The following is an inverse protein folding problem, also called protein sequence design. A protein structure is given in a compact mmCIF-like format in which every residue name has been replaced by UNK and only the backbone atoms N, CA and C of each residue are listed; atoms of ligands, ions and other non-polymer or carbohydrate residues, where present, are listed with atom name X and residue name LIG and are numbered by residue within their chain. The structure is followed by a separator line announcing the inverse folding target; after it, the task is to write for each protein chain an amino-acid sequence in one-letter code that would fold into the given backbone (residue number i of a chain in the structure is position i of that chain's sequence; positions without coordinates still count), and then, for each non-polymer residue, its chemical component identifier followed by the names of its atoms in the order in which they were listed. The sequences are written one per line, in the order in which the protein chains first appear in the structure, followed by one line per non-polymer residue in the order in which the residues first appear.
data_IF_749244194019
#
_entry.id   IF_749244194019
#
_cell.length_a   1.000
_cell.length_b   1.000
_cell.length_c   1.000
_cell.angle_alpha   90.00
_cell.angle_beta   90.00
_cell.angle_gamma   90.00
#
_symmetry.space_group_name_H-M   'P 1'
#
loop_
_entity.id
_entity.type
_entity.pdbx_description
1 polymer ?
#
# COMPACT_ATOMS: atom_id res chain seq x y z
N UNK A 1 -10.30 -11.49 -4.89
CA UNK A 1 -9.03 -10.08 -5.20
C UNK A 1 -10.10 -9.60 -6.24
N UNK A 2 -9.71 -8.08 -5.48
CA UNK A 2 -10.57 -7.01 -6.51
C UNK A 2 -9.28 -6.07 -6.60
N UNK A 3 -9.50 -5.33 -7.72
CA UNK A 3 -8.04 -4.23 -8.47
C UNK A 3 -8.88 -3.25 -8.57
N UNK A 4 -8.39 -2.00 -8.12
CA UNK A 4 -9.07 -0.69 -8.20
C UNK A 4 -8.09 0.08 -8.77
N UNK A 5 -8.02 1.10 -9.46
CA UNK A 5 -7.10 2.77 -9.42
C UNK A 5 -7.91 3.88 -10.11
N UNK A 6 -7.58 4.88 -9.52
CA UNK A 6 -7.67 5.95 -9.08
C UNK A 6 -6.85 7.41 -9.60
N UNK A 7 -7.12 8.40 -10.16
CA UNK A 7 -6.25 9.77 -10.24
C UNK A 7 -6.89 10.55 -10.24
N UNK A 8 -6.63 11.51 -8.88
CA UNK A 8 -7.12 12.63 -8.86
C UNK A 8 -6.27 13.53 -8.29
N UNK A 9 -6.65 15.38 -8.55
CA UNK A 9 -6.17 15.97 -8.43
C UNK A 9 -4.88 16.64 -9.49
N UNK A 10 -4.38 17.62 -9.57
CA UNK A 10 -3.75 18.08 -10.58
C UNK A 10 -2.22 18.64 -10.25
N UNK A 11 -1.20 18.67 -11.15
CA UNK A 11 -0.24 19.66 -10.90
C UNK A 11 1.23 18.62 -10.04
N UNK A 12 2.16 19.16 -9.36
CA UNK A 12 2.83 17.91 -8.58
C UNK A 12 2.58 16.87 -7.64
N UNK A 13 1.08 17.05 -7.40
CA UNK A 13 0.25 16.90 -6.04
C UNK A 13 -0.77 16.09 -6.39
N UNK A 14 -0.75 15.95 -7.78
CA UNK A 14 -1.76 14.94 -8.02
C UNK A 14 -1.49 13.40 -7.61
N UNK A 15 -2.36 13.15 -7.27
CA UNK A 15 -2.57 11.52 -6.24
C UNK A 15 -2.98 10.29 -7.48
N UNK A 16 -2.02 9.54 -7.71
CA UNK A 16 -2.23 8.36 -9.15
C UNK A 16 -2.70 6.81 -7.71
N UNK A 17 -3.30 6.31 -7.48
CA UNK A 17 -2.99 5.21 -6.94
C UNK A 17 -3.76 3.93 -7.27
N UNK A 18 -3.03 2.86 -7.34
CA UNK A 18 -3.56 1.67 -7.60
C UNK A 18 -3.91 0.34 -6.24
N UNK A 19 -4.46 0.02 -6.32
CA UNK A 19 -5.24 -0.93 -5.17
C UNK A 19 -5.78 -2.68 -5.36
N UNK A 20 -4.97 -3.03 -4.67
CA UNK A 20 -5.73 -4.19 -4.53
C UNK A 20 -6.54 -4.95 -3.05
N UNK A 21 -7.68 -5.23 -2.95
CA UNK A 21 -8.44 -5.51 -2.09
C UNK A 21 -8.81 -7.07 -2.07
N UNK A 22 -8.56 -8.02 -0.97
CA UNK A 22 -9.00 -9.67 -0.98
C UNK A 22 -8.88 -10.20 0.29
N UNK A 23 -9.01 -11.14 0.83
CA UNK A 23 -9.24 -11.89 2.23
C UNK A 23 -7.96 -12.48 2.48
N UNK A 24 -7.86 -12.48 3.97
CA UNK A 24 -6.34 -12.81 4.52
C UNK A 24 -5.69 -13.96 3.88
N UNK A 25 -6.28 -15.15 3.93
CA UNK A 25 -6.12 -16.19 3.36
C UNK A 25 -5.78 -16.69 2.01
N UNK A 26 -5.70 -15.56 1.13
CA UNK A 26 -5.81 -15.24 -0.51
C UNK A 26 -4.62 -14.62 -0.87
N UNK A 27 -4.36 -14.56 -2.53
CA UNK A 27 -3.65 -14.35 -3.07
C UNK A 27 -2.76 -12.74 -2.71
N UNK A 28 -3.84 -11.99 -1.97
CA UNK A 28 -3.66 -10.38 -1.51
C UNK A 28 -3.36 -10.09 -0.03
N UNK A 29 -3.17 -11.20 1.09
CA UNK A 29 -2.63 -11.41 2.14
C UNK A 29 -1.23 -12.29 2.05
N UNK A 30 -1.19 -12.82 0.97
CA UNK A 30 0.51 -13.79 0.68
C UNK A 30 1.10 -12.57 -0.05
N UNK A 31 0.30 -11.53 -0.79
CA UNK A 31 1.25 -10.31 -1.58
C UNK A 31 1.19 -9.03 -0.16
N UNK A 32 0.29 -8.93 0.98
CA UNK A 32 0.47 -8.26 1.62
C UNK A 32 2.16 -8.59 2.90
N UNK A 33 1.95 -9.78 3.35
CA UNK A 33 3.14 -10.25 3.72
C UNK A 33 4.37 -10.52 3.68
N UNK A 34 4.54 -10.86 2.14
CA UNK A 34 5.71 -11.08 1.16
C UNK A 34 5.96 -9.04 1.10
N UNK A 35 5.23 -8.51 0.75
CA UNK A 35 5.80 -7.06 0.67
C UNK A 35 6.39 -6.38 1.69
N UNK A 36 5.50 -6.87 2.90
CA UNK A 36 5.99 -6.41 4.11
C UNK A 36 7.39 -6.75 4.38
N UNK A 37 8.23 -8.26 4.54
CA UNK A 37 8.89 -8.40 4.31
C UNK A 37 10.17 -8.32 3.91
N UNK A 38 9.62 -8.00 2.37
CA UNK A 38 10.82 -7.19 1.25
C UNK A 38 11.02 -6.03 0.67
N UNK A 39 11.59 -4.98 1.74
CA UNK A 39 11.69 -3.80 1.55
C UNK A 39 12.91 -3.72 0.31
N UNK A 40 13.32 -2.78 -0.62
CA UNK A 40 14.22 -2.60 -1.35
C UNK A 40 14.64 -1.34 -1.27
N UNK A 41 15.63 -0.57 -2.09
CA UNK A 41 16.24 0.39 -1.85
C UNK A 41 15.24 1.41 -2.63
N UNK A 42 14.96 2.63 -1.48
CA UNK A 42 14.39 4.04 -1.93
C UNK A 42 12.59 3.39 -1.65
N UNK A 43 12.43 2.17 -1.86
CA UNK A 43 11.16 1.31 -1.72
C UNK A 43 10.27 0.68 -0.79
N UNK A 44 10.23 1.50 0.45
CA UNK A 44 10.28 0.95 2.29
C UNK A 44 8.27 0.84 2.76
N UNK A 45 7.58 -0.71 2.61
CA UNK A 45 6.67 -1.03 2.60
C UNK A 45 6.29 -0.51 3.79
N UNK A 46 5.43 0.05 4.42
CA UNK A 46 4.67 0.22 6.02
C UNK A 46 3.00 -0.60 6.31
N UNK A 47 2.89 -1.02 7.74
CA UNK A 47 1.46 -1.14 7.76
C UNK A 47 0.54 0.31 8.06
N UNK A 48 -0.46 0.43 6.99
CA UNK A 48 -1.02 2.06 7.12
C UNK A 48 -1.75 2.36 8.67
N UNK A 49 -1.17 3.06 9.45
CA UNK A 49 -1.66 3.60 10.88
C UNK A 49 -2.88 4.70 10.88
N UNK A 50 -3.61 5.11 11.97
CA UNK A 50 -4.29 6.26 11.31
C UNK A 50 -3.47 7.57 12.42
N UNK A 51 -2.74 6.76 13.59
CA UNK A 51 -2.21 7.68 14.57
C UNK A 51 -1.31 6.61 15.06
N UNK A 52 -0.10 6.82 16.22
CA UNK A 52 0.86 6.09 16.56
C UNK A 52 -0.06 4.79 17.57
N UNK A 53 0.24 3.80 17.50
CA UNK A 53 0.04 2.23 17.51
C UNK A 53 -1.44 2.23 17.43
N UNK A 54 -1.86 2.94 16.49
CA UNK A 54 -3.66 2.50 15.76
C UNK A 54 -3.81 2.03 14.32
N UNK A 55 -3.70 1.29 13.91
CA UNK A 55 -3.76 0.10 12.53
C UNK A 55 -4.93 0.65 12.16
N UNK A 56 -5.14 0.84 10.90
CA UNK A 56 -6.31 0.90 10.42
C UNK A 56 -7.15 -0.51 10.27
N UNK A 57 -8.35 -0.86 9.80
CA UNK A 57 -8.80 -1.68 9.56
C UNK A 57 -9.72 -1.83 8.28
N UNK A 58 -9.56 -2.77 7.17
CA UNK A 58 -8.80 -4.20 7.06
C UNK A 58 -7.53 -3.25 7.11
N UNK A 59 -6.25 -4.37 7.53
CA UNK A 59 -4.55 -4.07 7.17
C UNK A 59 -4.34 -3.49 6.25
N UNK A 60 -4.00 -2.63 5.67
CA UNK A 60 -3.27 -1.97 4.71
C UNK A 60 -2.04 -1.98 4.71
N UNK A 61 -1.08 -2.11 3.48
CA UNK A 61 -0.13 -2.22 3.36
C UNK A 61 0.39 -0.90 2.13
N UNK A 62 1.26 0.20 2.72
CA UNK A 62 1.56 1.21 1.68
C UNK A 62 2.56 1.12 0.93
N UNK A 63 2.80 1.11 -0.20
CA UNK A 63 4.10 0.85 -1.23
C UNK A 63 3.94 2.13 -1.80
N UNK A 64 5.19 2.83 -1.66
CA UNK A 64 5.18 4.30 -2.83
C UNK A 64 5.56 3.58 -4.13
N UNK A 65 5.18 4.48 -5.12
CA UNK A 65 5.45 3.76 -6.75
C UNK A 65 7.02 4.84 -7.53
N UNK A 66 7.61 5.77 -6.40
CA UNK A 66 8.23 6.54 -6.89
C UNK A 66 9.16 6.17 -5.59
N UNK A 67 10.89 5.89 -5.78
CA UNK A 67 11.50 5.89 -5.40
C UNK A 67 11.79 7.18 -4.56
N UNK A 68 11.93 7.14 -2.93
CA UNK A 68 12.36 8.08 -1.93
C UNK A 68 14.01 8.34 -1.92
N UNK A 69 14.12 9.39 -1.99
CA UNK A 69 15.51 9.43 -1.90
C UNK A 69 16.19 9.87 -0.61
#
# INVERSE_FOLDING_TARGET
MWIGESFVGDGPNAAHVNTVLGGRDGPVGAAWATGLATPSAGHAPFMVVLAPDMPVQPPTLFVNKAAIA
#
